data_IF_626831870491
#
_entry.id   IF_626831870491
#
_cell.length_a   1.000
_cell.length_b   1.000
_cell.length_c   1.000
_cell.angle_alpha   90.00
_cell.angle_beta   90.00
_cell.angle_gamma   90.00
#
_symmetry.space_group_name_H-M   'P 1'
#
loop_
_entity.id
_entity.type
_entity.pdbx_description
1 polymer ?
#
# COMPACT_ATOMS: atom_id res chain seq x y z
N UNK A 1 -25.81 -41.96 68.54
CA UNK A 1 -24.95 -40.81 68.66
C UNK A 1 -24.22 -40.75 66.94
N UNK A 2 -24.57 -39.31 66.38
CA UNK A 2 -24.38 -38.87 65.41
C UNK A 2 -25.24 -39.24 64.03
N UNK A 3 -25.47 -38.67 63.09
CA UNK A 3 -25.57 -37.03 62.72
C UNK A 3 -26.59 -36.77 61.78
N UNK A 4 -27.19 -35.20 62.03
CA UNK A 4 -28.16 -34.96 60.73
C UNK A 4 -26.71 -34.89 60.15
N UNK A 5 -27.91 -34.78 58.87
CA UNK A 5 -27.98 -34.17 57.16
C UNK A 5 -29.10 -33.54 56.91
N UNK A 6 -28.74 -32.18 56.93
CA UNK A 6 -29.99 -31.25 56.09
C UNK A 6 -29.81 -31.53 54.73
N UNK A 7 -30.55 -31.69 53.71
CA UNK A 7 -30.33 -31.19 52.66
C UNK A 7 -30.71 -30.01 52.29
N UNK A 8 -30.30 -28.64 51.68
CA UNK A 8 -30.64 -27.73 51.44
C UNK A 8 -30.80 -27.61 49.87
N UNK A 9 -32.22 -27.68 49.57
CA UNK A 9 -32.28 -27.24 48.15
C UNK A 9 -32.11 -25.94 47.16
N UNK A 10 -31.25 -25.57 46.94
CA UNK A 10 -30.82 -24.24 46.04
C UNK A 10 -32.19 -24.11 45.04
N UNK A 11 -32.79 -23.16 45.23
CA UNK A 11 -33.79 -22.70 44.01
C UNK A 11 -32.64 -21.79 43.20
N UNK A 12 -32.43 -22.22 42.01
CA UNK A 12 -31.62 -21.68 40.97
C UNK A 12 -32.62 -21.12 40.27
N UNK A 13 -32.63 -19.42 40.11
CA UNK A 13 -33.62 -18.58 39.16
C UNK A 13 -33.07 -18.33 37.99
N UNK A 14 -33.57 -18.78 37.08
CA UNK A 14 -33.85 -18.25 36.27
C UNK A 14 -33.00 -17.64 35.56
N UNK A 15 -31.97 -17.36 34.28
CA UNK A 15 -31.78 -16.53 33.56
C UNK A 15 -31.56 -17.07 32.02
N UNK A 16 -32.67 -17.39 31.29
CA UNK A 16 -32.51 -17.57 30.08
C UNK A 16 -32.49 -17.21 29.25
N UNK A 17 -31.16 -16.32 29.03
CA UNK A 17 -31.26 -14.93 27.89
C UNK A 17 -31.89 -15.30 26.30
N UNK A 18 -32.92 -15.92 26.28
CA UNK A 18 -33.75 -15.96 24.95
C UNK A 18 -32.99 -14.56 24.01
N UNK A 19 -31.64 -14.50 23.50
CA UNK A 19 -31.89 -13.58 22.63
C UNK A 19 -31.97 -14.30 21.36
N UNK A 20 -33.18 -13.89 21.07
CA UNK A 20 -34.46 -14.06 19.53
C UNK A 20 -33.70 -13.22 19.03
N UNK A 21 -32.85 -13.39 17.31
CA UNK A 21 -32.52 -13.18 16.46
C UNK A 21 -33.49 -12.32 16.27
N UNK A 22 -32.76 -11.00 16.05
CA UNK A 22 -34.00 -9.79 14.88
C UNK A 22 -33.71 -10.45 13.45
N UNK A 23 -34.84 -10.65 13.68
CA UNK A 23 -34.49 -11.17 11.73
C UNK A 23 -34.90 -9.85 11.09
N UNK A 24 -34.39 -9.18 10.68
CA UNK A 24 -34.61 -8.16 9.77
C UNK A 24 -35.72 -8.20 8.90
N UNK A 25 -36.67 -7.47 9.24
CA UNK A 25 -37.86 -7.70 8.34
C UNK A 25 -37.52 -7.02 7.41
N UNK A 26 -37.28 -7.35 5.99
CA UNK A 26 -36.97 -7.08 4.31
C UNK A 26 -37.92 -5.95 3.86
N UNK A 27 -37.84 -4.76 4.71
CA UNK A 27 -38.60 -3.40 4.44
C UNK A 27 -38.54 -3.73 2.73
N UNK A 28 -39.96 -4.01 2.20
CA UNK A 28 -40.99 -4.29 0.86
C UNK A 28 -40.79 -2.81 -0.12
N UNK A 29 -39.82 -2.35 -0.85
CA UNK A 29 -39.87 -0.80 -1.31
C UNK A 29 -40.95 -0.56 -2.54
N UNK A 30 -41.75 0.48 -2.33
CA UNK A 30 -42.97 1.09 -2.52
C UNK A 30 -43.17 0.82 -4.25
N UNK A 31 -41.55 0.89 -4.39
CA UNK A 31 -41.32 1.18 -6.63
C UNK A 31 -40.39 0.59 -7.09
N UNK A 32 -40.67 0.12 -8.27
CA UNK A 32 -39.59 -0.52 -9.09
C UNK A 32 -38.24 0.24 -9.06
N UNK A 33 -37.90 1.75 -8.82
CA UNK A 33 -36.78 2.78 -8.73
C UNK A 33 -36.03 2.24 -7.61
N UNK A 34 -36.93 2.77 -6.72
CA UNK A 34 -36.68 2.55 -4.90
C UNK A 34 -36.04 1.13 -4.66
N UNK A 35 -36.48 -0.12 -5.21
CA UNK A 35 -36.40 -1.55 -5.28
C UNK A 35 -34.75 -1.50 -5.82
N UNK A 36 -34.61 -1.30 -7.31
CA UNK A 36 -33.45 -0.87 -8.22
C UNK A 36 -32.21 -0.38 -7.15
N UNK A 37 -32.68 1.07 -6.65
CA UNK A 37 -31.88 1.64 -6.06
C UNK A 37 -30.96 0.92 -4.53
N UNK A 38 -32.15 0.92 -3.67
CA UNK A 38 -31.87 -0.21 -3.03
C UNK A 38 -30.67 -1.21 -2.72
N UNK A 39 -31.29 -1.86 -3.94
CA UNK A 39 -30.20 -3.34 -4.49
C UNK A 39 -29.06 -2.66 -4.97
N UNK A 40 -29.18 -1.49 -5.67
CA UNK A 40 -27.70 -1.41 -6.15
C UNK A 40 -26.94 -1.00 -4.85
N UNK A 41 -27.08 -0.07 -3.88
CA UNK A 41 -26.04 -0.02 -3.00
C UNK A 41 -25.88 -0.83 -2.13
N UNK A 42 -27.09 -2.64 -2.16
CA UNK A 42 -26.65 -3.48 -1.26
C UNK A 42 -25.58 -4.06 -2.47
N UNK A 43 -25.44 -4.27 -3.97
CA UNK A 43 -24.48 -4.89 -4.51
C UNK A 43 -23.39 -4.40 -4.84
N UNK A 44 -23.00 -3.11 -4.19
CA UNK A 44 -21.68 -1.96 -4.25
C UNK A 44 -20.90 -2.25 -2.79
N UNK A 45 -22.08 -2.20 -2.08
CA UNK A 45 -21.13 -2.42 -0.50
C UNK A 45 -20.78 -4.29 -0.61
N UNK A 46 -21.63 -5.25 -1.21
CA UNK A 46 -21.31 -6.57 -0.79
C UNK A 46 -20.55 -7.53 -1.79
N UNK A 47 -20.97 -6.87 -2.76
CA UNK A 47 -19.80 -7.53 -4.18
C UNK A 47 -19.01 -6.87 -4.71
N UNK A 48 -17.76 -7.93 -4.16
CA UNK A 48 -16.27 -7.97 -4.31
C UNK A 48 -15.67 -8.01 -5.56
N UNK A 49 -16.64 -8.56 -6.48
CA UNK A 49 -16.05 -9.28 -7.59
C UNK A 49 -16.51 -8.82 -9.00
N UNK A 50 -16.13 -8.16 -9.85
CA UNK A 50 -16.56 -8.06 -11.54
C UNK A 50 -17.62 -9.13 -11.84
N UNK A 51 -18.95 -9.33 -11.91
CA UNK A 51 -19.18 -10.27 -12.75
C UNK A 51 -21.02 -9.94 -13.30
N UNK A 52 -21.67 -10.68 -14.18
CA UNK A 52 -23.28 -10.22 -14.03
C UNK A 52 -23.66 -12.01 -13.41
N UNK A 53 -24.59 -10.74 -12.66
CA UNK A 53 -25.67 -11.18 -11.61
C UNK A 53 -27.13 -11.09 -12.01
N UNK A 54 -27.77 -12.42 -11.64
CA UNK A 54 -29.45 -11.93 -11.52
C UNK A 54 -29.71 -11.82 -10.06
N UNK A 55 -30.70 -11.07 -10.21
CA UNK A 55 -31.26 -10.32 -8.59
C UNK A 55 -32.84 -10.18 -9.41
N UNK A 56 -33.22 -10.58 -8.17
CA UNK A 56 -34.92 -10.78 -7.96
C UNK A 56 -35.13 -9.61 -7.63
N UNK A 57 -35.69 -8.22 -7.70
CA UNK A 57 -36.38 -6.77 -7.56
C UNK A 57 -37.87 -7.55 -6.56
N UNK A 58 -37.95 -7.14 -5.56
CA UNK A 58 -39.43 -7.06 -5.18
C UNK A 58 -40.00 -5.69 -4.56
N UNK A 59 -41.12 -5.63 -5.08
CA UNK A 59 -41.93 -4.26 -5.36
C UNK A 59 -43.43 -4.07 -5.16
N UNK A 60 -44.13 -3.00 -4.07
CA UNK A 60 -45.49 -2.88 -4.63
C UNK A 60 -45.78 -2.20 -5.86
N UNK A 61 -46.73 -2.55 -6.91
CA UNK A 61 -47.09 -1.77 -7.64
C UNK A 61 -48.88 -1.69 -7.42
N UNK A 62 -49.14 -0.35 -7.33
CA UNK A 62 -50.46 -0.23 -6.83
C UNK A 62 -51.57 -1.42 -6.28
N UNK A 63 -50.79 -1.48 -4.79
CA UNK A 63 -50.98 -2.64 -3.77
C UNK A 63 -50.82 -4.26 -4.23
N UNK A 64 -50.06 -4.32 -5.39
CA UNK A 64 -49.58 -5.79 -6.09
C UNK A 64 -48.11 -5.81 -5.64
N UNK A 65 -48.06 -7.17 -5.33
CA UNK A 65 -46.44 -7.34 -4.78
C UNK A 65 -45.81 -8.03 -6.48
N UNK A 66 -44.81 -7.61 -6.56
CA UNK A 66 -44.25 -7.93 -8.27
C UNK A 66 -42.95 -8.39 -7.73
N UNK A 67 -42.68 -9.48 -8.32
CA UNK A 67 -41.25 -9.72 -8.67
C UNK A 67 -40.69 -9.91 -9.95
N UNK A 68 -39.60 -9.23 -10.31
CA UNK A 68 -38.92 -8.99 -11.13
C UNK A 68 -37.23 -9.16 -11.35
N UNK A 69 -36.77 -9.91 -12.29
CA UNK A 69 -35.40 -10.70 -12.04
C UNK A 69 -34.84 -9.98 -13.15
N UNK A 70 -33.78 -8.89 -12.42
CA UNK A 70 -33.29 -8.16 -13.07
C UNK A 70 -31.35 -8.76 -13.54
N UNK A 71 -30.76 -8.50 -14.96
CA UNK A 71 -30.01 -8.76 -14.76
C UNK A 71 -28.71 -7.66 -14.41
N UNK A 72 -27.63 -7.70 -13.93
CA UNK A 72 -26.83 -6.59 -13.33
C UNK A 72 -25.74 -6.80 -13.87
N UNK A 73 -24.64 -6.32 -14.13
CA UNK A 73 -23.11 -6.23 -14.61
C UNK A 73 -22.42 -5.73 -13.70
N UNK A 74 -21.62 -5.97 -12.92
CA UNK A 74 -20.34 -5.21 -11.95
C UNK A 74 -19.41 -5.21 -12.83
N UNK A 75 -19.23 -4.03 -12.74
CA UNK A 75 -17.41 -3.86 -13.46
C UNK A 75 -16.47 -3.37 -12.52
N UNK A 76 -15.21 -4.04 -12.82
CA UNK A 76 -13.84 -3.38 -12.15
C UNK A 76 -13.37 -1.72 -12.80
N UNK A 77 -12.38 -1.86 -11.87
CA UNK A 77 -11.51 -0.50 -12.91
C UNK A 77 -11.33 -0.41 -14.01
N UNK A 78 -10.91 -1.65 -14.82
CA UNK A 78 -10.00 -1.57 -15.35
C UNK A 78 -10.76 -3.22 -16.63
N UNK A 79 -12.26 -3.38 -16.29
CA UNK A 79 -13.31 -4.25 -16.56
C UNK A 79 -13.40 -3.76 -18.50
N UNK A 80 -13.74 -4.71 -19.39
CA UNK A 80 -13.29 -4.13 -20.79
C UNK A 80 -14.65 -5.01 -21.26
N UNK A 81 -15.88 -3.94 -21.90
CA UNK A 81 -16.66 -5.11 -22.05
C UNK A 81 -17.10 -5.19 -23.94
N UNK A 82 -16.92 -6.15 -24.54
CA UNK A 82 -16.77 -6.20 -26.08
C UNK A 82 -17.92 -7.43 -26.51
N UNK A 83 -18.83 -6.93 -27.08
CA UNK A 83 -19.74 -8.32 -27.95
C UNK A 83 -20.41 -9.08 -27.19
N UNK A 84 -21.09 -8.47 -26.22
CA UNK A 84 -21.25 -9.14 -24.83
C UNK A 84 -20.08 -9.97 -24.00
N UNK A 85 -19.30 -9.78 -24.20
CA UNK A 85 -18.18 -10.62 -23.29
C UNK A 85 -17.58 -9.39 -22.68
N UNK A 86 -17.72 -9.64 -20.98
CA UNK A 86 -16.50 -8.88 -20.12
C UNK A 86 -15.20 -9.80 -19.85
N UNK A 87 -14.07 -8.99 -19.73
CA UNK A 87 -13.10 -9.76 -19.03
C UNK A 87 -12.63 -8.17 -17.84
N UNK A 88 -11.89 -9.12 -16.68
CA UNK A 88 -11.76 -7.98 -16.04
C UNK A 88 -10.01 -8.68 -15.46
N UNK A 89 -9.14 -8.16 -15.44
CA UNK A 89 -7.90 -8.30 -14.84
C UNK A 89 -7.32 -7.10 -14.04
N UNK A 90 -6.62 -7.26 -12.86
CA UNK A 90 -5.37 -6.58 -12.29
C UNK A 90 -4.15 -6.16 -12.22
N UNK A 91 -3.69 -4.85 -12.10
CA UNK A 91 -1.91 -5.15 -12.21
C UNK A 91 -1.49 -6.20 -10.83
N UNK A 92 -0.42 -6.46 -11.62
CA UNK A 92 0.73 -7.80 -10.62
C UNK A 92 2.22 -6.81 -10.43
N UNK A 93 2.08 -7.42 -9.40
CA UNK A 93 3.25 -7.01 -8.62
C UNK A 93 4.49 -8.35 -8.52
N UNK A 94 5.78 -8.37 -8.89
CA UNK A 94 6.47 -9.20 -8.76
C UNK A 94 7.88 -9.28 -9.03
N UNK A 95 8.51 -10.51 -8.02
CA UNK A 95 9.79 -10.28 -8.11
C UNK A 95 10.61 -10.57 -9.33
N UNK A 96 11.62 -10.07 -9.61
CA UNK A 96 12.85 -10.73 -11.00
C UNK A 96 12.58 -12.29 -11.48
N UNK A 97 12.91 -12.93 -10.00
CA UNK A 97 12.92 -14.43 -9.90
C UNK A 97 11.60 -15.34 -10.47
N UNK A 98 10.37 -14.32 -9.67
CA UNK A 98 9.39 -15.10 -9.74
C UNK A 98 8.66 -15.01 -11.65
N UNK A 99 9.03 -13.67 -12.00
CA UNK A 99 8.90 -13.66 -13.45
C UNK A 99 9.53 -14.98 -14.41
N UNK A 100 10.57 -15.94 -13.91
CA UNK A 100 11.17 -16.66 -14.49
C UNK A 100 10.67 -17.38 -14.62
N UNK A 101 9.95 -18.15 -13.13
CA UNK A 101 9.71 -19.25 -12.83
C UNK A 101 7.99 -19.79 -13.07
N UNK A 102 6.97 -18.41 -13.51
CA UNK A 102 5.63 -18.31 -13.64
C UNK A 102 5.32 -18.91 -14.65
N UNK A 103 4.16 -19.78 -14.91
CA UNK A 103 3.28 -20.39 -15.83
C UNK A 103 2.21 -19.28 -16.19
N UNK A 104 1.78 -19.77 -17.24
CA UNK A 104 0.95 -18.84 -17.43
C UNK A 104 -0.49 -18.59 -16.79
N UNK A 105 -1.08 -20.10 -16.17
CA UNK A 105 -1.70 -19.61 -14.83
C UNK A 105 -1.84 -19.18 -13.40
N UNK A 106 -0.24 -19.02 -13.71
CA UNK A 106 0.31 -18.09 -12.35
C UNK A 106 -0.51 -16.55 -12.24
N UNK A 107 -0.06 -16.11 -14.14
CA UNK A 107 -0.33 -15.21 -14.63
C UNK A 107 -1.67 -14.49 -14.26
N UNK A 108 -2.46 -15.95 -14.85
CA UNK A 108 -4.13 -15.55 -14.88
C UNK A 108 -4.59 -15.37 -13.34
N UNK A 109 -3.14 -16.26 -12.20
CA UNK A 109 -4.20 -15.78 -10.69
C UNK A 109 -3.92 -14.95 -10.05
N UNK A 110 -2.62 -14.24 -10.14
CA UNK A 110 -1.92 -13.13 -10.01
C UNK A 110 -2.67 -11.57 -10.52
N UNK A 111 -3.16 -11.80 -11.49
CA UNK A 111 -3.70 -10.87 -12.19
C UNK A 111 -5.13 -11.40 -12.03
N UNK A 112 -5.87 -11.77 -11.12
CA UNK A 112 -6.83 -12.20 -10.75
C UNK A 112 -8.04 -12.20 -12.01
N UNK A 113 -7.68 -13.05 -13.55
CA UNK A 113 -8.14 -12.17 -15.03
C UNK A 113 -9.17 -13.10 -15.27
N UNK A 114 -10.32 -12.83 -14.84
CA UNK A 114 -11.74 -13.60 -15.35
C UNK A 114 -12.42 -12.95 -16.54
N UNK A 115 -12.85 -13.62 -17.15
CA UNK A 115 -13.85 -13.42 -18.60
C UNK A 115 -15.04 -13.92 -18.36
N UNK A 116 -16.35 -13.31 -18.74
CA UNK A 116 -17.70 -13.70 -18.17
C UNK A 116 -18.40 -13.44 -19.68
N UNK A 117 -19.55 -14.03 -20.01
CA UNK A 117 -20.57 -13.68 -21.32
C UNK A 117 -21.67 -12.62 -20.08
N UNK A 118 -21.77 -11.40 -20.40
CA UNK A 118 -22.71 -10.21 -20.10
C UNK A 118 -24.24 -10.74 -19.90
N UNK A 119 -24.35 -12.13 -21.28
CA UNK A 119 -25.61 -12.51 -21.40
C UNK A 119 -26.28 -13.44 -20.32
N UNK A 120 -25.69 -13.98 -19.74
CA UNK A 120 -25.92 -15.12 -18.72
C UNK A 120 -25.16 -15.51 -17.37
N UNK A 121 -23.94 -14.69 -17.52
CA UNK A 121 -22.86 -14.59 -16.54
C UNK A 121 -22.07 -15.62 -16.31
N UNK A 122 -22.06 -16.72 -17.30
CA UNK A 122 -21.28 -17.87 -17.83
C UNK A 122 -19.62 -17.52 -17.57
N UNK A 123 -18.92 -18.24 -16.91
CA UNK A 123 -17.43 -17.87 -16.82
C UNK A 123 -16.71 -18.17 -18.45
N UNK A 124 -15.67 -17.36 -19.33
CA UNK A 124 -15.26 -17.89 -20.17
C UNK A 124 -13.58 -18.28 -19.79
N UNK A 125 -13.23 -19.39 -20.63
CA UNK A 125 -11.49 -19.22 -20.07
C UNK A 125 -11.07 -18.23 -20.97
N UNK A 126 -9.62 -17.90 -20.24
CA UNK A 126 -8.60 -17.36 -20.58
C UNK A 126 -7.70 -18.14 -21.60
N UNK A 127 -7.52 -17.81 -22.67
CA UNK A 127 -7.04 -18.83 -24.12
C UNK A 127 -5.64 -18.78 -24.11
N UNK A 128 -5.00 -17.58 -23.83
CA UNK A 128 -3.44 -16.76 -23.63
C UNK A 128 -3.38 -15.90 -22.74
N UNK A 129 -1.99 -15.74 -23.09
CA UNK A 129 -1.53 -14.77 -21.88
C UNK A 129 -0.33 -14.44 -22.85
N UNK A 130 -0.20 -12.83 -23.16
CA UNK A 130 0.66 -11.95 -23.80
C UNK A 130 2.03 -12.00 -22.92
N UNK A 131 2.99 -12.96 -23.47
CA UNK A 131 4.12 -12.33 -22.13
C UNK A 131 5.44 -12.16 -22.77
N UNK A 132 5.63 -11.34 -24.37
CA UNK A 132 6.41 -11.71 -25.07
C UNK A 132 7.33 -10.18 -25.23
N UNK A 133 6.65 -9.39 -23.86
CA UNK A 133 7.05 -7.93 -23.47
C UNK A 133 7.81 -7.82 -22.74
N UNK A 134 7.51 -9.35 -21.46
CA UNK A 134 8.02 -9.57 -19.96
C UNK A 134 9.54 -9.63 -19.96
N UNK A 135 10.17 -8.87 -19.16
CA UNK A 135 11.54 -9.03 -18.90
C UNK A 135 11.70 -9.38 -17.40
N UNK A 136 12.58 -9.91 -17.01
CA UNK A 136 13.16 -10.40 -16.02
C UNK A 136 14.30 -9.27 -15.34
N UNK A 137 13.71 -7.92 -15.85
CA UNK A 137 14.71 -6.94 -14.71
C UNK A 137 13.21 -6.28 -14.45
N UNK A 138 14.06 -5.10 -13.23
CA UNK A 138 13.09 -4.17 -12.73
C UNK A 138 12.63 -2.89 -13.13
N UNK A 139 11.15 -2.99 -13.57
CA UNK A 139 11.01 -2.54 -14.47
C UNK A 139 9.05 -2.24 -14.63
N UNK A 140 8.11 -1.73 -15.49
CA UNK A 140 7.11 -2.23 -15.19
C UNK A 140 6.29 -2.05 -16.97
N UNK A 141 5.79 -3.56 -17.01
CA UNK A 141 5.66 -4.31 -18.55
C UNK A 141 4.38 -4.66 -18.95
N UNK A 142 3.52 -4.57 -19.98
CA UNK A 142 2.32 -4.79 -20.50
C UNK A 142 1.99 -6.08 -20.72
N UNK A 143 1.18 -6.78 -20.05
CA UNK A 143 0.78 -8.12 -20.05
C UNK A 143 -0.97 -8.51 -20.85
N UNK A 144 -0.80 -9.16 -21.40
CA UNK A 144 -2.12 -9.02 -22.08
C UNK A 144 -3.05 -10.85 -21.75
N UNK A 145 -4.20 -10.28 -21.36
CA UNK A 145 -4.95 -11.88 -21.54
C UNK A 145 -5.99 -11.56 -22.61
N UNK A 146 -6.27 -13.04 -23.10
CA UNK A 146 -7.10 -13.46 -24.17
C UNK A 146 -7.76 -13.96 -24.21
N UNK A 147 -9.28 -13.64 -24.15
CA UNK A 147 -10.21 -14.97 -24.40
C UNK A 147 -10.88 -15.81 -25.62
N UNK A 148 -11.25 -16.72 -25.76
CA UNK A 148 -11.52 -17.22 -26.83
C UNK A 148 -12.56 -16.67 -27.81
N UNK A 149 -13.31 -15.76 -27.70
CA UNK A 149 -13.79 -14.90 -28.66
C UNK A 149 -12.78 -13.15 -28.84
N UNK A 150 -11.32 -13.40 -28.58
CA UNK A 150 -10.61 -12.14 -29.16
C UNK A 150 -11.06 -10.96 -28.49
N UNK A 151 -11.30 -11.58 -27.26
CA UNK A 151 -11.76 -10.12 -26.47
C UNK A 151 -10.62 -10.38 -25.30
N UNK A 152 -9.89 -9.00 -25.21
CA UNK A 152 -8.92 -9.23 -24.30
C UNK A 152 -8.31 -7.94 -23.69
N UNK A 153 -7.27 -7.93 -22.52
CA UNK A 153 -7.10 -6.66 -21.88
C UNK A 153 -5.63 -6.61 -21.58
N UNK A 154 -5.28 -6.00 -21.26
CA UNK A 154 -3.47 -5.77 -21.22
C UNK A 154 -3.58 -4.53 -19.72
N UNK A 155 -3.00 -5.20 -18.82
CA UNK A 155 -2.60 -4.90 -17.58
C UNK A 155 -1.06 -5.09 -17.01
N UNK A 156 -0.30 -3.77 -16.28
CA UNK A 156 0.68 -3.90 -15.78
C UNK A 156 1.40 -4.45 -14.87
N UNK A 157 2.39 -5.15 -15.26
CA UNK A 157 3.19 -5.98 -14.14
C UNK A 157 4.24 -5.09 -13.65
N UNK A 158 4.63 -4.85 -12.93
CA UNK A 158 5.60 -4.40 -11.90
C UNK A 158 6.68 -5.31 -11.68
N UNK A 159 7.61 -5.19 -12.04
CA UNK A 159 8.87 -6.35 -11.82
C UNK A 159 9.81 -5.49 -10.55
N UNK A 160 9.88 -6.00 -9.55
CA UNK A 160 10.28 -5.66 -8.29
C UNK A 160 11.91 -6.22 -7.96
N UNK A 161 12.63 -5.84 -6.86
CA UNK A 161 14.05 -6.28 -6.80
C UNK A 161 13.29 -7.79 -5.64
N UNK A 162 14.19 -8.44 -6.35
CA UNK A 162 14.35 -9.70 -4.76
C UNK A 162 15.08 -9.80 -3.66
N UNK A 163 14.46 -9.29 -2.92
CA UNK A 163 15.16 -8.70 -1.65
C UNK A 163 15.95 -9.89 -0.75
N UNK A 164 15.43 -11.80 -1.28
CA UNK A 164 15.44 -12.63 -0.46
C UNK A 164 16.76 -13.39 -1.03
N UNK A 165 16.75 -12.84 -2.79
CA UNK A 165 18.03 -13.43 -2.88
C UNK A 165 18.96 -12.86 -3.12
N UNK A 166 19.26 -11.40 -3.00
CA UNK A 166 20.30 -10.55 -2.85
C UNK A 166 20.54 -10.44 -1.21
N UNK A 167 19.94 -11.35 -0.23
CA UNK A 167 20.42 -11.63 1.21
C UNK A 167 21.21 -12.82 1.38
N UNK A 168 20.68 -13.90 0.29
CA UNK A 168 21.60 -15.31 0.27
C UNK A 168 22.68 -14.97 -0.46
N UNK A 169 22.96 -14.48 -1.67
CA UNK A 169 24.32 -13.98 -2.30
C UNK A 169 25.36 -13.38 -1.73
N UNK A 170 24.50 -12.35 -0.87
CA UNK A 170 25.65 -11.36 0.31
C UNK A 170 26.20 -12.80 1.53
N UNK A 171 25.42 -13.76 1.55
CA UNK A 171 25.97 -14.66 2.75
C UNK A 171 27.27 -15.40 1.83
N UNK A 172 26.41 -15.66 0.42
CA UNK A 172 27.53 -16.84 0.31
C UNK A 172 28.72 -16.15 -0.52
N UNK A 173 29.36 -15.07 -0.88
CA UNK A 173 29.76 -14.36 -2.09
C UNK A 173 30.08 -13.08 -1.72
N UNK A 174 29.78 -12.60 -0.52
CA UNK A 174 30.12 -11.20 -0.29
C UNK A 174 29.58 -10.43 -0.75
N UNK A 175 29.57 -9.21 0.21
CA UNK A 175 28.20 -8.29 -0.23
C UNK A 175 28.12 -7.23 -1.46
N UNK A 176 26.74 -8.01 -2.24
CA UNK A 176 26.10 -7.58 -3.83
C UNK A 176 25.94 -6.04 -3.14
N UNK A 177 25.06 -5.81 -2.20
CA UNK A 177 24.57 -4.55 -2.04
C UNK A 177 25.13 -3.29 -3.21
N UNK A 178 24.78 -2.91 -3.89
CA UNK A 178 24.85 -1.77 -4.56
C UNK A 178 24.05 -0.52 -4.10
N UNK A 179 24.62 -0.11 -2.69
CA UNK A 179 24.37 0.87 -2.51
C UNK A 179 23.66 2.13 -3.13
N UNK A 180 22.94 2.51 -3.53
CA UNK A 180 21.84 3.45 -4.66
C UNK A 180 23.40 4.48 -5.01
N UNK A 181 23.95 4.32 -6.18
CA UNK A 181 24.91 4.83 -6.56
C UNK A 181 24.76 6.17 -7.09
N UNK A 182 23.29 6.64 -7.03
CA UNK A 182 22.86 7.95 -7.47
C UNK A 182 22.83 9.08 -6.65
N UNK A 183 23.40 8.63 -4.93
CA UNK A 183 23.88 10.22 -4.31
C UNK A 183 25.17 10.59 -4.93
N UNK A 184 24.46 12.06 -5.03
CA UNK A 184 26.01 13.02 -5.66
C UNK A 184 27.19 12.88 -4.95
N UNK A 185 27.41 12.33 -3.56
CA UNK A 185 28.43 12.52 -2.45
C UNK A 185 28.61 11.28 -2.32
N UNK A 186 29.87 10.68 -3.37
CA UNK A 186 30.05 9.16 -2.75
C UNK A 186 31.01 9.32 -1.27
N UNK A 187 31.12 8.06 -0.53
CA UNK A 187 31.74 7.82 0.72
C UNK A 187 33.28 8.75 0.47
N UNK A 188 33.79 8.39 -0.89
CA UNK A 188 35.31 9.04 -0.75
C UNK A 188 35.26 10.75 -0.53
N UNK A 189 34.49 11.40 -1.05
CA UNK A 189 33.86 12.73 -0.95
C UNK A 189 33.40 13.10 -0.14
N UNK A 190 32.72 12.66 0.97
CA UNK A 190 32.81 12.28 2.44
C UNK A 190 33.75 12.62 3.21
N UNK A 191 34.52 11.37 3.22
CA UNK A 191 35.80 11.13 3.79
C UNK A 191 36.55 12.53 3.66
N UNK A 192 36.84 13.10 2.24
CA UNK A 192 37.46 14.15 1.36
C UNK A 192 37.26 15.83 2.75
N UNK A 193 35.76 15.85 2.86
CA UNK A 193 35.08 17.04 3.46
C UNK A 193 35.21 16.47 4.95
N UNK A 194 35.36 15.48 5.73
CA UNK A 194 35.54 15.38 6.89
C UNK A 194 36.97 15.56 6.93
N UNK A 195 38.04 15.14 6.41
CA UNK A 195 39.03 15.63 6.77
C UNK A 195 39.28 17.09 6.70
N UNK A 196 38.73 17.94 5.30
CA UNK A 196 39.03 19.14 5.49
C UNK A 196 38.11 19.73 6.98
N UNK A 197 37.03 19.09 7.11
CA UNK A 197 36.50 20.19 8.27
C UNK A 197 37.24 20.24 9.52
N UNK A 198 38.16 18.33 10.01
CA UNK A 198 39.11 18.17 10.97
C UNK A 198 40.42 18.99 10.96
N UNK A 199 40.82 19.21 10.12
CA UNK A 199 41.86 20.38 9.40
C UNK A 199 41.84 22.12 9.61
N UNK A 200 40.26 22.12 9.31
CA UNK A 200 40.69 23.63 9.48
C UNK A 200 40.05 23.93 10.82
N UNK A 201 39.00 22.78 11.44
CA UNK A 201 38.53 22.74 12.94
C UNK A 201 39.74 22.95 14.05
N UNK A 202 41.17 21.68 13.78
CA UNK A 202 42.24 21.76 14.92
C UNK A 202 42.90 23.34 14.11
N UNK A 203 43.06 23.98 13.06
CA UNK A 203 43.23 25.22 12.92
C UNK A 203 42.82 26.91 13.83
N UNK A 204 41.49 26.88 13.57
CA UNK A 204 41.02 27.28 14.05
C UNK A 204 40.97 26.91 15.60
N UNK A 205 41.23 26.22 16.19
CA UNK A 205 41.32 26.15 17.53
C UNK A 205 42.48 26.31 18.03
N UNK A 206 43.72 26.74 17.50
CA UNK A 206 45.17 26.88 17.54
C UNK A 206 45.01 28.75 17.58
N UNK A 207 44.32 28.88 16.19
CA UNK A 207 44.73 30.33 15.55
C UNK A 207 43.69 31.49 16.42
N UNK A 208 42.61 30.80 16.81
CA UNK A 208 41.23 31.47 17.50
C UNK A 208 42.10 32.04 18.68
N UNK A 209 42.51 31.53 19.96
CA UNK A 209 43.38 31.66 21.64
C UNK A 209 45.02 32.79 20.68
N UNK A 210 45.30 32.38 20.07
CA UNK A 210 45.91 33.47 19.68
C UNK A 210 46.13 34.86 19.34
N UNK A 211 44.78 35.09 18.41
CA UNK A 211 44.04 36.35 17.82
C UNK A 211 43.56 36.98 19.00
N UNK A 212 42.89 36.22 20.14
CA UNK A 212 42.60 36.70 21.17
C UNK A 212 43.31 37.42 22.40
N UNK A 213 44.58 36.85 22.20
CA UNK A 213 45.96 36.90 23.18
C UNK A 213 46.65 38.70 22.65
N UNK A 214 46.66 38.41 21.11
CA UNK A 214 46.90 39.85 20.49
C UNK A 214 46.10 40.86 20.57
N UNK A 215 45.06 41.02 20.06
CA UNK A 215 43.95 41.75 20.64
C UNK A 215 43.84 42.35 22.11
N UNK A 216 44.36 41.54 22.99
CA UNK A 216 44.47 41.91 24.70
C UNK A 216 45.46 42.95 24.71
N UNK A 217 46.54 41.84 24.05
CA UNK A 217 47.29 42.92 23.98
C UNK A 217 48.25 44.04 23.58
N UNK A 218 47.44 44.94 22.61
CA UNK A 218 47.13 45.60 21.80
C UNK A 218 46.41 46.93 22.47
N UNK A 219 44.69 46.09 23.35
CA UNK A 219 44.20 47.05 24.05
C UNK A 219 45.02 47.54 25.26
N UNK A 220 45.03 46.52 25.71
CA UNK A 220 46.31 47.13 27.16
C UNK A 220 47.30 47.52 27.14
N UNK A 221 48.23 47.93 26.03
CA UNK A 221 49.06 48.62 25.82
C UNK A 221 48.44 50.28 25.34
N UNK A 222 47.32 50.11 25.00
CA UNK A 222 46.76 51.32 24.59
C UNK A 222 46.10 52.30 26.02
N UNK A 223 45.59 51.70 26.68
CA UNK A 223 44.98 51.82 28.00
C UNK A 223 46.12 52.29 28.50
N UNK A 224 47.40 51.49 28.76
CA UNK A 224 48.49 52.02 29.39
C UNK A 224 48.75 53.56 29.06
N UNK A 225 49.28 53.59 27.94
CA UNK A 225 49.27 54.77 27.39
C UNK A 225 48.77 56.13 27.53
N UNK A 226 47.01 55.99 27.44
CA UNK A 226 46.28 56.95 27.91
C UNK A 226 46.37 57.10 29.79
N UNK A 227 46.82 56.48 30.55
CA UNK A 227 46.67 56.47 31.78
C UNK A 227 47.92 56.98 31.97
N UNK A 228 48.92 56.63 31.45
CA UNK A 228 50.12 57.36 31.53
C UNK A 228 50.22 58.98 31.35
N UNK A 229 49.76 59.07 30.08
CA UNK A 229 49.51 60.24 29.83
C UNK A 229 48.50 61.10 30.63
N UNK A 230 47.62 60.57 31.00
CA UNK A 230 46.42 61.15 32.28
C UNK A 230 47.13 61.44 33.60
N UNK A 231 48.52 60.84 34.11
CA UNK A 231 49.06 61.03 35.25
C UNK A 231 49.91 62.11 34.77
N UNK A 232 50.62 62.56 34.13
CA UNK A 232 51.55 63.08 33.23
C UNK A 232 50.75 64.75 33.03
N UNK A 233 49.89 64.75 32.54
CA UNK A 233 49.15 65.92 32.39
C UNK A 233 48.86 66.48 34.48
N UNK A 234 48.25 65.65 35.20
CA UNK A 234 47.94 65.56 36.61
C UNK A 234 49.14 66.39 37.65
N UNK A 235 49.77 66.26 37.00
CA UNK A 235 51.19 66.64 37.34
C UNK A 235 51.97 68.47 36.88
N UNK A 236 51.26 68.36 35.92
CA UNK A 236 51.92 69.86 35.77
C UNK A 236 51.11 70.82 35.91
#
# INVERSE_FOLDING_TARGET
MNRKVKWTVFFLVSFFNLSHPVLAQEEIADSYEEAFRKETIRLQETIDSPGTYFVDLTYDHQGEMIKKQVKVTVTGEQTIIEKEIAIDAQPIEVTTTEVKSFTKEDWIRLGQAKAWETKDGETLPIIDVGMQELKPEIGSYPLTFQTIHDVSITVQVNVLRDTKTDFKSNQENGWHERLPSDHPIGWEQYEVFLKWMIQIGLFASLLIPLVFLLTQYFVTEATIKKIIQAMIQNLK
#
